data_IF_059703936276
#
_entry.id   IF_059703936276
#
_cell.length_a   1.000
_cell.length_b   1.000
_cell.length_c   1.000
_cell.angle_alpha   90.00
_cell.angle_beta   90.00
_cell.angle_gamma   90.00
#
_symmetry.space_group_name_H-M   'P 1'
#
loop_
_entity.id
_entity.type
_entity.pdbx_description
1 polymer ?
#
# COMPACT_ATOMS: atom_id res chain seq x y z
N UNK A 1 15.11 -14.67 -18.62
CA UNK A 1 15.65 -14.81 -17.37
C UNK A 1 17.29 -14.38 -17.79
N UNK A 2 17.95 -15.00 -18.18
CA UNK A 2 19.74 -14.66 -18.21
C UNK A 2 20.02 -13.69 -18.92
N UNK A 3 19.02 -12.70 -20.10
CA UNK A 3 18.87 -11.74 -20.43
C UNK A 3 18.77 -10.21 -19.60
N UNK A 4 17.53 -10.11 -18.63
CA UNK A 4 17.32 -9.59 -17.74
C UNK A 4 18.31 -9.83 -16.19
N UNK A 5 19.24 -10.52 -16.44
CA UNK A 5 20.21 -10.75 -15.22
C UNK A 5 21.37 -10.24 -15.68
N UNK A 6 21.58 -10.32 -16.64
CA UNK A 6 22.85 -9.34 -17.94
C UNK A 6 22.49 -7.97 -17.89
N UNK A 7 21.35 -7.32 -17.95
CA UNK A 7 20.64 -6.29 -17.82
C UNK A 7 20.72 -5.46 -16.42
N UNK A 8 20.53 -6.42 -15.49
CA UNK A 8 20.41 -6.09 -13.87
C UNK A 8 21.94 -5.62 -13.72
N UNK A 9 22.93 -6.44 -13.62
CA UNK A 9 24.35 -6.92 -14.07
C UNK A 9 25.02 -5.39 -14.54
N UNK A 10 24.64 -5.08 -15.85
CA UNK A 10 24.84 -4.03 -16.54
C UNK A 10 24.46 -2.46 -15.62
N UNK A 11 23.47 -2.59 -15.31
CA UNK A 11 22.55 -1.41 -14.47
C UNK A 11 23.04 -0.95 -13.41
N UNK A 12 23.76 -2.45 -12.25
CA UNK A 12 24.21 -1.65 -11.42
C UNK A 12 25.67 -2.04 -11.64
N UNK A 13 26.39 -2.03 -12.51
CA UNK A 13 27.96 -2.01 -12.46
C UNK A 13 28.45 -3.79 -11.45
N UNK A 14 27.87 -4.70 -11.95
CA UNK A 14 28.08 -6.00 -11.51
C UNK A 14 28.70 -6.48 -12.35
N UNK A 15 30.44 -7.01 -12.14
CA UNK A 15 31.07 -8.11 -13.37
C UNK A 15 30.91 -9.22 -13.22
N UNK A 16 30.60 -9.66 -14.36
CA UNK A 16 29.83 -10.94 -14.91
C UNK A 16 30.99 -11.60 -15.26
N UNK A 17 32.24 -11.96 -14.79
CA UNK A 17 33.54 -12.54 -15.09
C UNK A 17 33.87 -13.44 -14.25
N UNK A 18 32.98 -13.95 -12.80
CA UNK A 18 33.09 -14.73 -12.26
C UNK A 18 32.35 -16.22 -12.25
N UNK A 19 31.63 -16.32 -13.32
CA UNK A 19 30.42 -17.37 -13.05
C UNK A 19 31.18 -18.56 -14.43
N UNK A 20 31.81 -19.41 -13.22
CA UNK A 20 32.61 -20.93 -14.10
C UNK A 20 31.83 -21.51 -15.17
N UNK A 21 32.58 -21.87 -16.14
CA UNK A 21 32.94 -22.28 -17.35
C UNK A 21 31.78 -23.30 -17.99
N UNK A 22 30.58 -23.95 -16.66
CA UNK A 22 29.57 -24.86 -17.59
C UNK A 22 28.61 -24.08 -18.10
N UNK A 23 28.36 -22.75 -18.57
CA UNK A 23 27.72 -22.30 -19.14
C UNK A 23 28.09 -21.54 -20.43
N UNK A 24 29.26 -22.45 -20.67
CA UNK A 24 29.95 -21.19 -22.41
C UNK A 24 28.91 -21.82 -23.28
N UNK A 25 28.23 -22.49 -23.39
CA UNK A 25 27.07 -23.07 -24.68
C UNK A 25 26.05 -21.96 -24.50
N UNK A 26 25.69 -21.35 -23.54
CA UNK A 26 24.63 -20.18 -23.53
C UNK A 26 24.72 -18.94 -24.35
N UNK A 27 26.37 -18.72 -23.94
CA UNK A 27 26.86 -17.77 -24.42
C UNK A 27 27.42 -17.65 -25.81
N UNK A 28 27.31 -18.61 -26.42
CA UNK A 28 27.68 -19.00 -28.00
C UNK A 28 26.58 -18.37 -28.67
N UNK A 29 25.10 -18.90 -28.33
CA UNK A 29 24.09 -18.31 -28.79
C UNK A 29 24.18 -16.53 -28.77
N UNK A 30 24.06 -15.83 -27.36
CA UNK A 30 24.08 -14.74 -27.76
C UNK A 30 24.93 -13.68 -28.58
N UNK A 31 26.50 -14.34 -29.04
CA UNK A 31 28.04 -13.43 -29.77
C UNK A 31 27.01 -12.70 -31.32
N UNK A 32 25.72 -13.37 -31.71
CA UNK A 32 25.66 -13.39 -33.52
C UNK A 32 24.05 -12.04 -33.15
N UNK A 33 24.44 -11.03 -32.03
CA UNK A 33 23.23 -10.13 -31.99
C UNK A 33 23.86 -8.76 -32.74
N UNK A 34 23.56 -8.56 -34.34
CA UNK A 34 23.89 -7.35 -34.41
C UNK A 34 23.07 -6.35 -34.34
N UNK A 35 23.43 -5.13 -34.59
CA UNK A 35 23.15 -4.00 -33.27
C UNK A 35 21.80 -3.34 -33.28
N UNK A 36 21.04 -3.66 -34.53
CA UNK A 36 19.66 -2.99 -34.86
C UNK A 36 18.78 -3.54 -34.92
N UNK A 37 18.30 -4.93 -35.21
CA UNK A 37 17.42 -5.34 -35.25
C UNK A 37 16.89 -6.83 -34.66
N UNK A 38 15.72 -6.82 -33.59
CA UNK A 38 15.52 -7.86 -32.63
C UNK A 38 14.09 -9.21 -33.58
N UNK A 39 14.98 -9.97 -34.31
CA UNK A 39 14.08 -11.07 -34.90
C UNK A 39 14.81 -12.22 -34.31
N UNK A 40 13.98 -13.45 -33.73
CA UNK A 40 13.96 -14.54 -33.24
C UNK A 40 13.39 -15.32 -34.39
N UNK A 41 13.88 -15.81 -34.96
CA UNK A 41 13.47 -17.20 -35.68
C UNK A 41 14.30 -18.31 -35.08
N UNK A 42 13.31 -19.54 -34.25
CA UNK A 42 13.94 -20.98 -33.89
C UNK A 42 13.54 -21.54 -35.23
N UNK A 43 15.11 -21.98 -35.68
CA UNK A 43 15.04 -23.27 -36.09
C UNK A 43 14.88 -24.50 -35.50
N UNK A 44 13.99 -24.98 -35.73
CA UNK A 44 13.43 -26.32 -35.10
C UNK A 44 14.35 -27.61 -34.88
N UNK A 45 15.15 -28.07 -33.69
CA UNK A 45 15.69 -29.08 -33.81
C UNK A 45 16.66 -29.10 -31.84
N UNK A 46 16.02 -28.67 -31.08
CA UNK A 46 16.35 -29.13 -29.33
C UNK A 46 15.75 -30.33 -29.37
N UNK A 47 16.29 -31.33 -29.00
CA UNK A 47 15.42 -32.70 -28.25
C UNK A 47 15.67 -32.85 -27.07
N UNK A 48 14.68 -32.90 -26.38
CA UNK A 48 14.14 -33.37 -25.16
C UNK A 48 15.44 -33.84 -23.85
N UNK A 49 15.03 -32.70 -22.88
CA UNK A 49 16.21 -33.13 -21.31
C UNK A 49 16.87 -32.77 -20.59
N UNK A 50 16.17 -31.29 -20.48
CA UNK A 50 17.10 -30.54 -19.36
C UNK A 50 16.41 -29.87 -17.93
N UNK A 51 16.33 -30.29 -16.77
CA UNK A 51 16.02 -29.85 -15.80
C UNK A 51 16.44 -28.66 -15.38
N UNK A 52 16.23 -27.14 -15.49
CA UNK A 52 17.42 -25.92 -15.58
C UNK A 52 16.56 -25.72 -13.99
N UNK A 53 15.54 -26.17 -13.24
CA UNK A 53 15.03 -25.45 -12.44
C UNK A 53 15.88 -25.30 -10.89
N UNK A 54 16.60 -26.55 -10.55
CA UNK A 54 17.15 -26.71 -9.26
C UNK A 54 18.26 -25.92 -9.18
N UNK A 55 19.21 -26.27 -10.25
CA UNK A 55 20.52 -25.14 -9.47
C UNK A 55 20.69 -24.11 -9.85
N UNK A 56 19.75 -23.13 -10.68
CA UNK A 56 19.47 -22.15 -10.52
C UNK A 56 18.85 -21.70 -9.14
N UNK A 57 18.09 -22.17 -8.32
CA UNK A 57 17.77 -21.75 -6.86
C UNK A 57 18.69 -21.57 -5.90
N UNK A 58 19.30 -22.69 -5.71
CA UNK A 58 20.62 -22.78 -5.42
C UNK A 58 21.75 -21.87 -5.81
N UNK A 59 21.35 -21.03 -6.74
CA UNK A 59 22.67 -20.31 -7.29
C UNK A 59 22.06 -18.78 -6.99
N UNK A 60 20.83 -18.48 -6.72
CA UNK A 60 20.20 -17.41 -6.15
C UNK A 60 20.53 -17.36 -4.68
N UNK A 61 19.83 -18.05 -3.56
CA UNK A 61 19.73 -18.34 -2.51
C UNK A 61 21.57 -17.62 -2.12
N UNK A 62 22.40 -18.88 -2.67
CA UNK A 62 24.08 -19.06 -1.86
C UNK A 62 24.65 -17.90 -2.69
N UNK A 63 24.53 -17.21 -3.65
CA UNK A 63 25.55 -15.88 -4.36
C UNK A 63 25.26 -14.67 -4.24
N UNK A 64 23.74 -14.35 -3.97
CA UNK A 64 23.37 -13.49 -4.20
C UNK A 64 22.82 -12.25 -2.97
N UNK A 65 21.76 -13.51 -2.28
CA UNK A 65 21.23 -13.00 -1.35
C UNK A 65 22.37 -13.01 -0.13
N UNK A 66 22.75 -14.03 0.24
CA UNK A 66 23.79 -13.91 1.41
C UNK A 66 25.18 -13.25 1.39
N UNK A 67 25.40 -13.02 -0.03
CA UNK A 67 27.07 -12.17 -0.06
C UNK A 67 26.91 -10.63 -0.16
N UNK A 68 25.04 -10.10 -0.94
CA UNK A 68 25.15 -8.78 -1.01
C UNK A 68 24.59 -8.24 -0.23
N UNK A 69 23.69 -8.46 0.35
CA UNK A 69 22.36 -7.78 1.40
C UNK A 69 21.70 -6.97 0.99
N UNK A 70 21.68 -6.63 -0.80
CA UNK A 70 21.06 -5.76 -1.90
C UNK A 70 19.79 -5.91 -2.32
N UNK A 71 19.11 -6.94 -2.04
CA UNK A 71 17.62 -7.49 -2.64
C UNK A 71 16.94 -6.65 -1.08
N UNK A 72 16.24 -5.54 -1.93
CA UNK A 72 15.00 -5.07 -1.01
C UNK A 72 13.68 -5.45 -1.33
N UNK A 73 12.99 -5.67 -0.93
CA UNK A 73 11.83 -6.71 -0.67
C UNK A 73 11.15 -6.05 -2.04
N UNK A 74 11.19 -4.90 -2.52
CA UNK A 74 10.92 -4.85 -3.53
C UNK A 74 10.61 -5.41 -5.05
N UNK A 75 12.13 -5.30 -4.97
CA UNK A 75 12.88 -5.95 -6.07
C UNK A 75 12.75 -7.45 -6.52
N UNK A 76 12.30 -7.97 -5.47
CA UNK A 76 12.19 -9.52 -5.29
C UNK A 76 10.72 -10.23 -5.95
N UNK A 77 9.60 -9.18 -5.54
CA UNK A 77 8.53 -8.85 -6.01
C UNK A 77 8.69 -8.50 -6.97
N UNK A 78 9.18 -7.99 -8.36
CA UNK A 78 8.93 -7.75 -9.07
C UNK A 78 9.51 -8.82 -9.92
N UNK A 79 10.89 -8.92 -9.42
CA UNK A 79 11.78 -10.60 -10.07
C UNK A 79 10.85 -11.80 -10.65
N UNK A 80 10.03 -11.74 -9.29
CA UNK A 80 9.20 -13.67 -9.44
C UNK A 80 8.36 -12.82 -10.59
N UNK A 81 7.47 -11.53 -10.09
CA UNK A 81 6.24 -11.35 -11.21
C UNK A 81 6.82 -10.75 -12.57
N UNK A 82 7.42 -10.62 -13.23
CA UNK A 82 8.52 -10.89 -14.16
C UNK A 82 8.62 -12.06 -14.94
N UNK A 83 9.06 -12.83 -14.10
CA UNK A 83 9.50 -14.25 -14.71
C UNK A 83 8.35 -15.27 -14.19
N UNK A 84 6.87 -15.03 -14.65
CA UNK A 84 6.00 -15.55 -13.96
C UNK A 84 4.67 -14.77 -14.91
N UNK A 85 5.38 -14.29 -15.84
CA UNK A 85 4.30 -13.82 -17.37
C UNK A 85 3.26 -15.13 -17.50
N UNK A 86 2.15 -14.50 -17.44
CA UNK A 86 0.64 -15.20 -17.93
C UNK A 86 1.28 -14.61 -19.55
N UNK A 87 1.09 -15.71 -20.41
CA UNK A 87 0.93 -15.28 -21.58
C UNK A 87 -0.64 -14.73 -21.96
N UNK A 88 -0.55 -13.73 -22.41
CA UNK A 88 -1.49 -13.00 -23.42
C UNK A 88 -2.78 -13.86 -23.96
N UNK A 89 -3.34 -14.52 -22.45
CA UNK A 89 -4.50 -14.90 -23.07
C UNK A 89 -5.71 -14.29 -23.52
N UNK A 90 -6.00 -14.49 -24.62
CA UNK A 90 -7.20 -13.87 -25.77
C UNK A 90 -7.89 -15.05 -25.43
N UNK A 91 -9.18 -14.69 -25.17
CA UNK A 91 -10.13 -15.71 -24.50
C UNK A 91 -10.48 -16.20 -25.96
N UNK A 92 -10.30 -17.94 -26.16
CA UNK A 92 -11.31 -18.58 -26.69
C UNK A 92 -11.03 -19.85 -26.37
N UNK A 93 -12.03 -20.74 -25.82
CA UNK A 93 -11.13 -22.14 -25.60
C UNK A 93 -10.51 -22.46 -24.51
N UNK A 94 -11.17 -22.91 -22.98
CA UNK A 94 -10.49 -23.31 -22.39
C UNK A 94 -11.03 -24.57 -21.78
N UNK A 95 -10.42 -25.57 -22.77
CA UNK A 95 -10.65 -26.84 -22.42
C UNK A 95 -9.27 -28.28 -21.81
N UNK A 96 -9.44 -28.82 -20.73
CA UNK A 96 -9.09 -29.88 -20.16
C UNK A 96 -6.80 -28.97 -19.43
N UNK A 97 -6.62 -28.36 -19.62
CA UNK A 97 -5.50 -28.05 -18.84
C UNK A 97 -5.96 -27.30 -17.40
N UNK A 98 -6.38 -28.09 -16.65
CA UNK A 98 -6.82 -27.65 -15.32
C UNK A 98 -5.33 -28.24 -14.52
N UNK A 99 -4.08 -29.07 -14.97
CA UNK A 99 -2.76 -29.64 -14.29
C UNK A 99 -1.36 -28.96 -14.39
N UNK A 100 -1.88 -27.41 -14.81
CA UNK A 100 -0.14 -26.57 -14.67
C UNK A 100 -0.09 -26.45 -13.57
N UNK A 101 -1.35 -25.96 -12.96
CA UNK A 101 -1.72 -25.03 -11.70
C UNK A 101 -1.00 -26.07 -10.29
N UNK A 102 -0.99 -27.52 -10.28
CA UNK A 102 -0.76 -27.69 -8.89
C UNK A 102 0.85 -28.15 -8.85
N UNK A 103 1.71 -28.00 -9.97
CA UNK A 103 3.04 -28.01 -9.78
C UNK A 103 4.07 -26.72 -9.06
N UNK A 104 3.50 -25.99 -9.06
CA UNK A 104 3.64 -24.57 -9.15
C UNK A 104 3.50 -24.29 -7.45
N UNK A 105 1.83 -24.55 -7.16
CA UNK A 105 1.97 -24.13 -5.28
C UNK A 105 2.43 -25.12 -4.69
N UNK A 106 3.07 -26.36 -5.00
CA UNK A 106 4.34 -27.11 -4.56
C UNK A 106 5.35 -26.29 -4.32
N UNK A 107 5.50 -25.55 -5.25
CA UNK A 107 7.78 -25.15 -5.82
C UNK A 107 7.28 -23.82 -4.12
N UNK A 108 6.21 -22.82 -5.00
CA UNK A 108 6.15 -21.94 -3.11
C UNK A 108 6.25 -22.70 -2.28
N UNK A 109 5.45 -23.44 -1.58
CA UNK A 109 5.38 -24.04 -0.20
C UNK A 109 6.50 -24.71 -0.27
N UNK A 110 7.31 -25.55 -0.74
CA UNK A 110 8.80 -25.62 -0.58
C UNK A 110 10.02 -24.79 -0.35
N UNK A 111 9.65 -23.36 -1.31
CA UNK A 111 10.22 -22.56 -0.44
C UNK A 111 10.29 -22.03 0.75
N UNK A 112 9.05 -21.34 0.84
CA UNK A 112 8.38 -21.19 2.79
C UNK A 112 8.92 -22.55 3.98
N UNK A 113 9.37 -23.48 3.31
CA UNK A 113 9.90 -24.21 4.84
C UNK A 113 11.50 -24.43 5.17
N UNK A 114 11.85 -23.40 4.46
CA UNK A 114 13.68 -23.32 4.39
C UNK A 114 14.17 -21.74 4.62
N UNK A 115 13.05 -20.46 4.84
CA UNK A 115 13.03 -19.17 5.48
C UNK A 115 12.00 -18.36 6.24
N UNK A 116 11.51 -18.84 7.13
CA UNK A 116 10.30 -18.39 7.58
C UNK A 116 10.22 -16.60 7.52
N UNK A 117 11.46 -15.62 7.71
CA UNK A 117 11.56 -14.32 8.24
C UNK A 117 11.58 -13.83 7.09
N UNK A 118 11.85 -13.98 5.92
CA UNK A 118 11.96 -12.96 5.03
C UNK A 118 10.62 -12.51 4.14
N UNK A 119 10.05 -14.35 4.06
CA UNK A 119 9.01 -14.17 2.65
C UNK A 119 7.79 -14.43 3.30
N UNK A 120 7.47 -14.56 5.18
CA UNK A 120 6.46 -14.07 5.29
C UNK A 120 5.25 -13.12 4.98
N UNK A 121 5.53 -11.89 4.44
CA UNK A 121 4.93 -10.87 3.97
C UNK A 121 4.29 -11.10 2.46
N UNK A 122 5.26 -11.43 1.84
CA UNK A 122 5.29 -11.85 -0.02
C UNK A 122 4.32 -12.29 -0.28
N UNK A 123 4.68 -14.26 0.86
CA UNK A 123 3.82 -15.01 0.12
C UNK A 123 2.51 -15.35 0.72
N UNK A 124 1.92 -14.02 1.32
CA UNK A 124 0.37 -14.11 1.82
C UNK A 124 -0.27 -13.42 0.58
N UNK A 125 0.72 -12.39 0.20
CA UNK A 125 0.46 -10.95 -0.80
C UNK A 125 -0.43 -12.14 -2.04
N UNK A 126 1.81 -12.97 -2.76
CA UNK A 126 1.46 -14.05 -3.75
C UNK A 126 0.18 -14.67 -3.81
N UNK A 127 0.15 -15.62 -2.29
CA UNK A 127 -0.75 -16.20 -2.34
C UNK A 127 -2.26 -15.89 -2.85
N UNK A 128 -2.38 -14.74 -2.04
CA UNK A 128 -4.27 -13.62 -2.29
C UNK A 128 -4.26 -13.36 -4.27
N UNK A 129 -2.46 -12.97 -4.81
CA UNK A 129 -3.28 -13.03 -6.16
C UNK A 129 -3.29 -14.18 -7.09
N UNK A 130 -2.83 -15.00 -6.81
CA UNK A 130 -2.69 -16.68 -7.00
C UNK A 130 -4.30 -17.31 -7.27
N UNK A 131 -4.53 -17.21 -5.46
CA UNK A 131 -5.76 -17.59 -5.08
C UNK A 131 -7.03 -17.07 -5.76
N UNK A 132 -7.27 -15.77 -5.86
CA UNK A 132 -8.16 -14.54 -6.64
C UNK A 132 -7.94 -14.32 -8.45
N UNK A 133 -7.17 -15.35 -8.42
CA UNK A 133 -6.43 -14.90 -10.48
C UNK A 133 -6.58 -13.29 -10.48
N UNK A 134 -5.85 -12.78 -10.56
CA UNK A 134 -5.33 -10.95 -9.66
C UNK A 134 -4.57 -10.76 -10.83
N UNK A 135 -5.06 -10.61 -12.33
CA UNK A 135 -3.94 -9.96 -13.23
C UNK A 135 -3.27 -8.77 -12.72
N UNK A 136 -2.26 -8.34 -13.11
CA UNK A 136 -1.69 -7.07 -12.61
C UNK A 136 -1.34 -6.22 -13.98
N UNK A 137 -1.46 -4.98 -14.19
CA UNK A 137 -0.93 -3.98 -15.56
C UNK A 137 0.30 -3.03 -15.04
N UNK A 138 1.63 -3.00 -15.59
CA UNK A 138 2.07 -2.03 -14.80
C UNK A 138 2.93 -1.24 -16.15
N UNK A 139 1.93 0.06 -15.84
CA UNK A 139 2.45 1.16 -16.83
C UNK A 139 3.28 1.62 -16.14
N UNK A 140 4.37 2.32 -17.47
CA UNK A 140 5.67 3.03 -16.56
C UNK A 140 5.20 4.38 -16.57
N UNK A 141 5.30 4.41 -15.04
CA UNK A 141 5.26 5.81 -14.37
C UNK A 141 6.63 6.34 -14.34
N UNK A 142 6.79 7.23 -15.04
CA UNK A 142 8.02 8.16 -15.46
C UNK A 142 8.03 8.53 -13.41
N UNK A 143 8.78 8.31 -12.80
CA UNK A 143 9.68 8.32 -11.51
C UNK A 143 9.77 9.77 -11.45
N UNK A 144 9.19 10.93 -10.74
CA UNK A 144 9.72 11.88 -10.65
C UNK A 144 10.91 11.55 -9.61
N UNK A 145 12.16 11.96 -10.02
CA UNK A 145 12.55 11.53 -8.80
C UNK A 145 12.96 12.68 -8.19
N UNK A 146 12.41 12.63 -6.34
CA UNK A 146 12.82 13.46 -5.56
C UNK A 146 14.32 13.12 -5.16
N UNK A 147 15.30 13.68 -5.47
CA UNK A 147 16.56 13.22 -4.76
C UNK A 147 16.16 12.62 -3.29
N UNK A 148 16.21 11.18 -3.36
CA UNK A 148 15.84 10.46 -1.98
C UNK A 148 16.65 10.01 -1.47
N UNK A 149 18.13 9.74 -1.77
CA UNK A 149 19.03 9.16 -1.47
C UNK A 149 19.92 10.00 -0.26
N UNK A 150 19.64 10.12 0.59
CA UNK A 150 20.72 10.81 1.46
C UNK A 150 20.69 9.17 2.79
N UNK A 151 22.03 9.40 3.24
CA UNK A 151 22.18 8.18 4.00
C UNK A 151 22.03 8.25 5.57
N UNK A 152 20.81 7.62 5.63
CA UNK A 152 20.02 7.69 6.99
C UNK A 152 20.42 7.91 8.11
N UNK A 153 20.57 8.56 8.94
CA UNK A 153 21.42 8.22 10.77
C UNK A 153 20.77 8.05 11.28
N UNK A 154 20.72 6.68 12.35
CA UNK A 154 19.50 6.27 13.67
C UNK A 154 19.68 6.99 14.14
N UNK A 155 19.56 8.36 14.43
CA UNK A 155 19.23 9.57 14.90
C UNK A 155 17.60 9.96 14.96
N UNK A 156 16.71 9.09 14.73
CA UNK A 156 15.32 9.64 15.28
C UNK A 156 14.97 9.44 16.33
N UNK A 157 14.83 10.67 17.27
CA UNK A 157 14.13 10.50 18.51
C UNK A 157 12.80 9.71 18.57
N UNK A 158 12.76 8.91 19.61
CA UNK A 158 11.77 7.83 19.19
C UNK A 158 10.20 8.26 19.40
N UNK A 159 9.35 8.87 17.80
CA UNK A 159 7.96 9.26 17.78
C UNK A 159 6.83 8.35 18.18
N UNK A 160 5.78 8.76 19.40
CA UNK A 160 4.89 8.25 19.41
C UNK A 160 3.49 7.93 18.29
N UNK A 161 3.51 6.93 17.74
CA UNK A 161 2.96 6.68 16.01
C UNK A 161 1.45 5.60 16.62
N UNK A 162 0.22 5.86 16.01
CA UNK A 162 -0.96 5.33 16.56
C UNK A 162 -1.49 5.02 14.90
N UNK A 163 -1.51 3.91 14.70
CA UNK A 163 -2.88 3.27 13.24
C UNK A 163 -3.83 3.21 13.87
N UNK A 164 -4.98 4.00 13.04
CA UNK A 164 -5.93 4.60 13.56
C UNK A 164 -6.79 3.24 12.84
N UNK A 165 -7.37 1.94 12.76
CA UNK A 165 -8.54 1.56 11.61
C UNK A 165 -9.95 1.43 12.08
N UNK A 166 -10.42 2.08 11.17
CA UNK A 166 -12.39 2.47 10.91
C UNK A 166 -12.45 1.13 10.77
N UNK A 167 -13.41 -0.04 11.36
CA UNK A 167 -13.85 -1.16 11.07
C UNK A 167 -15.49 -1.26 10.87
N UNK A 168 -16.03 -1.48 9.38
CA UNK A 168 -17.58 -1.87 9.46
C UNK A 168 -17.81 -3.05 8.40
N UNK A 169 -18.07 -4.18 8.99
CA UNK A 169 -17.94 -5.71 8.65
C UNK A 169 -16.95 -5.97 7.17
N UNK A 170 -15.72 -5.75 8.16
CA UNK A 170 -14.79 -6.10 7.06
C UNK A 170 -14.07 -7.04 7.69
N UNK A 171 -14.53 -7.93 7.86
CA UNK A 171 -13.93 -8.84 8.98
C UNK A 171 -13.02 -9.49 8.09
N UNK A 172 -13.28 -10.47 6.66
CA UNK A 172 -12.70 -10.40 5.68
C UNK A 172 -11.16 -10.52 5.34
N UNK A 173 -10.84 -8.92 5.41
CA UNK A 173 -9.72 -8.47 5.22
C UNK A 173 -9.01 -8.21 6.26
N UNK A 174 -9.83 -7.59 7.36
CA UNK A 174 -8.64 -7.17 8.51
C UNK A 174 -7.43 -7.83 9.10
N UNK A 175 -7.73 -9.20 8.89
CA UNK A 175 -6.36 -9.75 9.22
C UNK A 175 -5.17 -9.61 8.27
N UNK A 176 -5.26 -9.60 6.73
CA UNK A 176 -4.08 -8.68 6.56
C UNK A 176 -3.61 -7.51 6.63
N UNK A 177 -4.75 -6.75 6.72
CA UNK A 177 -5.06 -5.08 6.98
C UNK A 177 -3.82 -5.27 8.55
N UNK A 178 -4.21 -5.94 10.03
CA UNK A 178 -3.33 -5.81 10.72
C UNK A 178 -2.21 -6.33 11.07
N UNK A 179 -2.18 -7.89 10.06
CA UNK A 179 -0.86 -8.59 9.69
C UNK A 179 0.42 -7.31 8.89
N UNK A 180 -0.14 -6.24 8.40
CA UNK A 180 0.94 -5.66 7.62
C UNK A 180 1.07 -4.67 8.64
N UNK A 181 0.31 -3.87 9.73
CA UNK A 181 0.97 -3.00 10.31
C UNK A 181 2.01 -3.35 11.53
N UNK A 182 1.91 -4.56 11.70
CA UNK A 182 2.61 -5.23 13.10
C UNK A 182 3.67 -5.37 12.27
N UNK A 183 4.36 -5.78 10.75
CA UNK A 183 5.35 -6.28 10.46
C UNK A 183 5.93 -5.10 9.74
N UNK A 184 5.55 -3.45 10.02
CA UNK A 184 6.37 -2.83 9.48
C UNK A 184 7.61 -2.84 10.32
N UNK A 185 8.37 -2.17 9.03
CA UNK A 185 9.86 -1.93 9.56
C UNK A 185 10.32 -0.76 10.52
N UNK A 186 9.41 0.51 10.62
CA UNK A 186 9.48 1.18 12.01
C UNK A 186 8.46 0.58 12.63
N UNK A 187 8.84 0.44 13.79
CA UNK A 187 7.74 0.08 14.87
C UNK A 187 6.32 1.34 14.82
N UNK A 188 4.86 0.91 14.70
CA UNK A 188 4.21 1.72 15.55
C UNK A 188 3.70 1.14 17.20
N UNK A 189 3.68 2.59 17.58
CA UNK A 189 3.41 2.49 19.27
C UNK A 189 2.43 2.08 19.37
N UNK A 190 1.11 2.00 18.82
CA UNK A 190 -0.23 1.78 19.11
C UNK A 190 -0.82 1.11 17.88
N UNK A 191 -1.66 0.43 17.58
CA UNK A 191 -2.91 0.28 16.79
C UNK A 191 -4.23 -0.02 17.29
N UNK A 192 -5.23 0.55 16.67
CA UNK A 192 -6.51 0.64 17.20
C UNK A 192 -7.09 0.57 16.17
N UNK A 193 -8.26 -0.49 16.17
CA UNK A 193 -9.41 -0.94 15.73
C UNK A 193 -10.78 -0.37 16.23
N UNK A 194 -11.60 0.06 15.03
CA UNK A 194 -12.79 1.12 16.01
C UNK A 194 -13.95 0.14 15.26
N UNK A 195 -14.77 -0.32 15.95
CA UNK A 195 -16.07 -1.47 15.34
C UNK A 195 -16.82 -0.38 15.25
N UNK A 196 -17.27 -0.04 14.20
CA UNK A 196 -18.71 1.09 13.36
C UNK A 196 -19.97 0.12 13.62
N UNK A 197 -20.28 -0.60 14.76
CA UNK A 197 -21.48 -1.58 14.32
C UNK A 197 -21.66 -2.53 13.80
N UNK A 198 -20.62 -3.25 12.97
CA UNK A 198 -20.21 -4.24 12.45
C UNK A 198 -21.87 -5.63 12.90
N UNK A 199 -22.41 -6.01 12.10
CA UNK A 199 -22.84 -7.02 12.44
C UNK A 199 -22.36 -8.37 13.51
N UNK A 200 -21.41 -8.81 12.76
CA UNK A 200 -20.08 -9.39 13.62
C UNK A 200 -19.17 -8.78 14.37
N UNK A 201 -18.55 -8.40 15.11
CA UNK A 201 -16.77 -7.43 15.83
C UNK A 201 -16.20 -8.52 15.72
N UNK A 202 -15.27 -8.02 15.17
CA UNK A 202 -14.07 -8.79 15.12
C UNK A 202 -12.99 -9.34 15.97
N UNK A 203 -14.07 -10.03 17.06
CA UNK A 203 -13.20 -10.00 18.80
C UNK A 203 -11.77 -11.06 18.43
N UNK A 204 -12.49 -12.37 17.75
CA UNK A 204 -11.93 -13.55 16.97
C UNK A 204 -10.49 -12.95 16.74
N UNK A 205 -10.59 -12.31 15.61
CA UNK A 205 -9.39 -12.19 14.52
C UNK A 205 -8.37 -10.76 15.31
N UNK A 206 -9.18 -9.87 15.98
CA UNK A 206 -8.01 -9.03 16.63
C UNK A 206 -7.50 -9.45 17.83
N UNK A 207 -7.97 -10.82 18.29
CA UNK A 207 -7.30 -11.52 19.39
C UNK A 207 -5.97 -12.38 19.12
N UNK A 208 -5.63 -12.51 17.93
CA UNK A 208 -4.61 -12.66 17.15
C UNK A 208 -3.49 -12.21 17.34
N UNK A 209 -3.95 -10.39 17.68
CA UNK A 209 -2.62 -9.58 17.27
C UNK A 209 -2.54 -9.08 19.09
N UNK A 210 -1.75 -9.27 19.98
CA UNK A 210 -2.15 -8.76 21.72
C UNK A 210 -1.19 -7.35 21.22
N UNK A 211 -1.08 -6.55 20.04
CA UNK A 211 -0.55 -4.98 20.16
C UNK A 211 -2.17 -4.42 19.55
N UNK A 212 -2.65 -4.81 18.68
CA UNK A 212 -3.89 -4.45 18.49
C UNK A 212 -5.11 -4.31 19.79
N UNK A 213 -5.42 -3.17 20.02
CA UNK A 213 -6.39 -2.29 21.03
C UNK A 213 -7.57 -2.71 20.05
N UNK A 214 -8.87 -2.81 20.16
CA UNK A 214 -10.45 -3.18 19.64
C UNK A 214 -11.15 -2.45 20.61
N UNK A 215 -11.65 -1.56 20.13
CA UNK A 215 -13.05 -0.27 20.43
C UNK A 215 -14.13 -0.78 19.55
N UNK A 216 -15.23 -0.07 20.02
CA UNK A 216 -16.71 -0.66 19.69
C UNK A 216 -17.17 0.37 19.81
N UNK A 217 -18.07 1.00 18.94
CA UNK A 217 -18.98 2.45 18.42
C UNK A 217 -20.10 1.62 19.42
N UNK A 218 -21.50 2.67 19.83
CA UNK A 218 -22.54 2.26 20.52
C UNK A 218 -23.49 2.52 19.16
N UNK A 219 -23.21 3.19 18.19
CA UNK A 219 -23.98 3.38 16.84
C UNK A 219 -22.73 3.53 15.81
N UNK A 220 -23.86 3.71 14.92
CA UNK A 220 -22.90 3.93 13.41
C UNK A 220 -22.62 5.19 13.57
N UNK A 221 -21.70 5.74 13.44
CA UNK A 221 -20.89 7.17 12.80
C UNK A 221 -20.32 7.38 11.93
N UNK A 222 -19.62 6.34 11.57
CA UNK A 222 -18.75 6.75 10.17
C UNK A 222 -17.01 6.43 10.35
N UNK A 223 -16.34 6.64 9.20
CA UNK A 223 -15.06 6.60 9.82
C UNK A 223 -14.27 8.19 9.89
N UNK A 224 -14.60 8.95 9.46
CA UNK A 224 -14.01 10.22 9.88
C UNK A 224 -14.85 10.48 11.19
N UNK A 225 -15.82 10.62 11.77
CA UNK A 225 -16.26 10.82 13.41
C UNK A 225 -15.28 9.54 14.21
N UNK A 226 -14.89 8.56 13.32
CA UNK A 226 -14.20 7.84 14.43
C UNK A 226 -12.51 8.24 14.64
N UNK A 227 -12.22 8.71 13.58
CA UNK A 227 -10.50 8.95 13.22
C UNK A 227 -10.19 10.72 14.25
N UNK A 228 -11.59 11.24 14.16
CA UNK A 228 -11.66 12.37 15.02
C UNK A 228 -11.90 12.18 16.07
N UNK A 229 -12.71 11.44 17.03
CA UNK A 229 -12.91 10.98 18.58
C UNK A 229 -11.31 10.32 18.72
N UNK A 230 -10.83 9.98 18.10
CA UNK A 230 -9.74 9.13 18.48
C UNK A 230 -8.49 10.11 18.41
N UNK A 231 -8.49 10.95 17.46
CA UNK A 231 -7.15 11.94 17.93
C UNK A 231 -7.85 12.50 18.91
N UNK A 232 -9.01 13.55 19.28
CA UNK A 232 -9.15 14.28 20.03
C UNK A 232 -8.64 13.30 21.67
N UNK A 233 -9.34 12.54 21.63
CA UNK A 233 -8.67 11.93 23.32
C UNK A 233 -7.32 10.62 23.24
N UNK A 234 -6.79 11.04 22.20
CA UNK A 234 -4.83 10.34 22.68
C UNK A 234 -4.04 11.09 22.26
N UNK A 235 -3.19 10.98 22.51
CA UNK A 235 -1.79 11.87 22.24
C UNK A 235 -0.21 11.47 22.12
N UNK A 236 -0.71 11.23 20.75
CA UNK A 236 0.27 10.50 19.94
C UNK A 236 0.99 11.59 18.84
N UNK A 237 2.42 11.34 18.36
CA UNK A 237 3.20 12.53 17.88
C UNK A 237 2.21 12.40 16.13
N UNK A 238 2.07 11.13 15.65
CA UNK A 238 1.61 11.13 14.67
C UNK A 238 0.67 9.73 14.35
N UNK A 239 -0.67 9.65 13.39
CA UNK A 239 -1.69 9.25 13.07
C UNK A 239 -1.44 8.65 12.05
N UNK A 240 -1.42 7.35 12.06
CA UNK A 240 -1.39 6.53 10.53
C UNK A 240 -3.03 6.10 10.18
N UNK A 241 -3.26 6.55 8.74
CA UNK A 241 -4.65 5.99 8.69
C UNK A 241 -4.45 4.61 7.90
N UNK A 242 -5.20 3.90 7.77
CA UNK A 242 -5.22 2.80 7.35
C UNK A 242 -6.85 2.40 7.53
N UNK A 243 -7.36 1.79 6.27
CA UNK A 243 -8.73 1.36 6.01
C UNK A 243 -8.43 -0.13 6.60
N UNK A 244 -9.96 -0.89 6.85
CA UNK A 244 -9.70 -2.62 7.51
C UNK A 244 -9.87 -3.14 6.08
N UNK A 245 -10.22 -3.08 5.05
CA UNK A 245 -10.12 -3.70 3.99
C UNK A 245 -8.88 -3.35 2.80
N UNK A 246 -8.01 -2.90 3.29
CA UNK A 246 -6.62 -2.47 2.92
C UNK A 246 -5.41 -3.17 3.69
N UNK A 247 -4.57 -2.80 2.96
CA UNK A 247 -2.75 -3.41 3.39
C UNK A 247 -2.07 -2.23 3.35
N UNK A 248 -0.89 -2.32 4.04
CA UNK A 248 0.83 -1.73 3.67
C UNK A 248 1.47 -2.37 3.32
N UNK A 249 2.63 -1.77 2.51
CA UNK A 249 3.83 -2.55 2.29
C UNK A 249 4.55 -2.20 3.83
N UNK A 250 5.37 -3.18 3.66
CA UNK A 250 6.33 -3.17 5.44
C UNK A 250 7.11 -1.69 5.34
N UNK A 251 7.57 -1.01 4.43
CA UNK A 251 8.11 -0.20 4.66
C UNK A 251 7.43 1.76 4.77
N UNK A 252 6.09 1.43 4.70
CA UNK A 252 5.44 2.57 4.33
C UNK A 252 5.89 2.87 5.22
N UNK A 253 5.70 3.09 6.99
CA UNK A 253 5.60 4.12 8.05
C UNK A 253 6.89 4.52 7.71
N UNK A 254 8.36 3.79 7.56
CA UNK A 254 9.69 4.49 7.52
C UNK A 254 10.01 5.49 6.54
N UNK A 255 9.62 5.34 5.18
CA UNK A 255 9.39 6.27 4.05
C UNK A 255 8.75 7.61 4.59
N UNK A 256 7.78 7.04 4.86
CA UNK A 256 6.09 8.43 5.41
C UNK A 256 7.44 9.27 6.71
N UNK A 257 7.79 8.93 7.45
CA UNK A 257 8.56 9.20 8.44
C UNK A 257 10.17 10.56 8.01
N UNK A 258 10.74 9.34 7.09
CA UNK A 258 12.13 9.94 6.17
C UNK A 258 11.68 11.16 5.71
N UNK A 259 10.42 11.02 5.18
CA UNK A 259 9.57 11.99 4.09
C UNK A 259 9.15 13.55 4.83
N UNK A 260 8.33 13.17 5.60
CA UNK A 260 7.79 14.54 6.93
C UNK A 260 8.92 15.05 7.56
N UNK A 261 10.21 14.32 7.66
CA UNK A 261 11.74 14.98 8.49
C UNK A 261 12.39 15.59 7.83
N UNK A 262 12.53 15.17 6.10
CA UNK A 262 13.14 15.65 5.31
C UNK A 262 12.63 17.18 4.85
N UNK A 263 11.12 16.57 4.43
CA UNK A 263 10.16 18.19 3.97
C UNK A 263 9.97 19.27 5.18
N UNK A 264 10.64 18.42 6.10
CA UNK A 264 9.00 19.30 7.51
C UNK A 264 7.63 19.41 7.21
N UNK A 265 6.88 17.96 6.66
CA UNK A 265 5.79 18.33 6.03
C UNK A 265 4.87 17.87 7.67
N UNK A 266 3.78 18.59 7.14
CA UNK A 266 2.71 18.68 8.03
C UNK A 266 1.93 17.37 8.07
N UNK A 267 1.79 16.76 6.81
CA UNK A 267 1.38 15.37 5.98
C UNK A 267 1.96 14.60 5.10
N UNK A 268 1.81 13.39 5.07
CA UNK A 268 2.40 12.47 3.87
C UNK A 268 1.92 11.73 3.37
N UNK A 269 1.41 11.54 1.98
CA UNK A 269 0.98 10.27 1.75
C UNK A 269 1.85 9.54 0.85
N UNK A 270 1.09 7.86 -0.14
CA UNK A 270 2.35 7.63 -0.79
C UNK A 270 1.46 7.15 -2.13
N UNK A 271 1.87 6.37 -3.05
CA UNK A 271 1.34 6.18 -4.12
C UNK A 271 0.31 4.64 -3.59
N UNK A 272 -0.71 4.56 -4.51
CA UNK A 272 -0.77 2.79 -4.30
C UNK A 272 -0.80 1.85 -5.72
N UNK A 273 -1.25 0.37 -4.51
CA UNK A 273 -1.22 -0.52 -5.85
C UNK A 273 -3.02 -0.49 -5.73
N UNK A 274 -3.57 -0.41 -6.36
CA UNK A 274 -4.85 -0.33 -6.59
C UNK A 274 -5.46 -1.95 -6.79
N UNK A 275 -6.04 -2.72 -6.13
CA UNK A 275 -6.38 -4.07 -6.19
C UNK A 275 -7.79 -3.79 -6.58
N UNK A 276 -8.07 -3.87 -8.00
CA UNK A 276 -9.65 -4.22 -8.60
C UNK A 276 -10.27 -5.59 -8.32
N UNK A 277 -10.84 -6.16 -7.41
CA UNK A 277 -11.71 -7.38 -6.90
C UNK A 277 -12.90 -7.78 -7.98
N UNK A 278 -13.34 -6.75 -8.52
CA UNK A 278 -14.07 -6.88 -9.47
C UNK A 278 -13.68 -7.21 -10.31
N UNK A 279 -12.71 -6.58 -11.26
CA UNK A 279 -12.24 -6.50 -12.34
C UNK A 279 -11.14 -8.01 -12.87
N UNK A 280 -10.80 -8.11 -11.04
CA UNK A 280 -9.48 -9.31 -10.87
C UNK A 280 -8.23 -8.56 -11.41
N UNK A 281 -7.99 -7.23 -11.35
CA UNK A 281 -6.93 -6.51 -11.70
C UNK A 281 -6.17 -5.56 -10.53
N UNK A 282 -4.93 -5.18 -10.49
CA UNK A 282 -3.78 -4.89 -10.12
C UNK A 282 -3.68 -3.78 -10.97
N UNK A 283 -3.54 -2.01 -10.71
CA UNK A 283 -2.93 -1.21 -11.18
C UNK A 283 -2.29 -0.03 -10.35
N UNK A 284 -1.16 0.10 -10.53
CA UNK A 284 -0.51 1.35 -10.21
C UNK A 284 -0.74 2.37 -10.60
N UNK A 285 -1.28 3.14 -9.16
CA UNK A 285 -1.66 4.62 -9.12
C UNK A 285 -0.55 5.73 -8.57
N UNK A 286 -0.36 6.77 -9.60
CA UNK A 286 0.39 7.82 -8.98
C UNK A 286 -0.28 9.07 -8.83
N UNK A 287 0.27 9.40 -7.75
CA UNK A 287 -0.69 11.21 -7.32
C UNK A 287 0.57 11.89 -7.32
N UNK A 288 0.12 13.32 -7.66
CA UNK A 288 1.56 14.28 -7.49
C UNK A 288 2.25 14.25 -6.47
N UNK A 289 3.88 14.11 -6.76
CA UNK A 289 4.53 14.31 -5.39
C UNK A 289 4.33 15.60 -4.35
N UNK A 290 4.01 17.23 -5.05
CA UNK A 290 3.70 18.16 -4.54
C UNK A 290 2.37 18.55 -4.12
N UNK A 291 1.38 18.10 -3.23
CA UNK A 291 0.23 17.94 -2.74
C UNK A 291 -0.52 19.64 -2.94
N UNK A 292 0.55 20.14 -2.61
CA UNK A 292 0.05 21.53 -2.17
C UNK A 292 -0.19 22.18 -3.53
N UNK A 293 1.03 22.53 -4.15
CA UNK A 293 0.77 23.01 -5.57
C UNK A 293 -0.20 22.06 -6.68
N UNK A 294 -0.08 21.21 -6.59
CA UNK A 294 -1.84 20.53 -6.92
C UNK A 294 -2.61 20.86 -7.10
N UNK A 295 -2.90 21.14 -5.63
CA UNK A 295 -4.34 21.79 -5.23
C UNK A 295 -4.52 23.51 -5.19
N UNK A 296 -2.91 23.93 -5.21
CA UNK A 296 -3.21 25.13 -5.80
C UNK A 296 -3.66 26.01 -7.37
N UNK A 297 -3.20 24.91 -8.38
CA UNK A 297 -3.91 24.82 -9.69
C UNK A 297 -5.55 24.66 -9.88
N UNK A 298 -5.88 23.53 -8.93
CA UNK A 298 -7.55 23.32 -9.10
C UNK A 298 -7.77 22.17 -8.10
N UNK A 299 -9.31 22.24 -7.61
CA UNK A 299 -9.78 20.81 -6.59
C UNK A 299 -9.78 19.71 -7.11
N UNK A 300 -8.80 19.15 -6.37
CA UNK A 300 -8.62 17.47 -6.52
C UNK A 300 -8.81 16.63 -5.63
N UNK A 301 -8.51 15.46 -6.17
CA UNK A 301 -7.98 14.22 -4.98
C UNK A 301 -6.57 14.42 -5.33
N UNK A 302 -5.58 15.15 -4.65
CA UNK A 302 -3.88 14.76 -5.58
C UNK A 302 -3.33 13.41 -3.89
N UNK A 303 -3.84 13.18 -3.17
CA UNK A 303 -3.73 12.20 -2.06
C UNK A 303 -4.48 11.30 -1.99
N UNK A 304 -4.40 10.44 -1.62
CA UNK A 304 -5.21 9.21 -0.84
C UNK A 304 -4.89 9.21 0.20
N UNK A 305 -6.25 9.15 0.86
CA UNK A 305 -6.38 9.45 2.40
C UNK A 305 -5.75 8.03 3.47
N UNK A 306 -6.48 7.02 2.78
CA UNK A 306 -5.94 6.50 3.72
C UNK A 306 -4.40 5.60 3.59
N UNK A 307 -3.57 6.69 2.73
CA UNK A 307 -1.78 6.15 3.02
C UNK A 307 -1.50 7.26 3.47
N UNK A 308 -2.24 8.34 4.58
CA UNK A 308 -1.59 9.24 4.88
C UNK A 308 -1.12 8.91 6.51
N UNK A 309 0.00 9.31 6.87
CA UNK A 309 0.57 10.00 8.20
C UNK A 309 0.25 11.36 8.30
N UNK A 310 -0.03 11.74 9.33
CA UNK A 310 -0.31 13.11 10.12
C UNK A 310 0.00 13.82 11.06
N UNK A 311 0.76 14.73 11.64
CA UNK A 311 1.17 15.41 12.41
C UNK A 311 -0.47 15.86 13.64
N UNK A 312 -0.23 15.46 14.56
CA UNK A 312 -1.61 15.35 15.98
C UNK A 312 -1.23 17.21 15.74
N UNK A 313 -0.17 17.91 15.81
CA UNK A 313 -0.68 19.45 15.64
C UNK A 313 -1.19 20.01 14.33
N UNK A 314 -1.04 19.20 13.20
CA UNK A 314 -1.08 19.21 12.18
C UNK A 314 -2.46 19.52 12.17
N UNK A 315 -3.23 18.02 12.77
CA UNK A 315 -4.47 17.74 12.16
C UNK A 315 -5.32 18.59 13.27
N UNK A 316 -5.29 19.05 14.48
CA UNK A 316 -5.39 20.01 15.53
C UNK A 316 -5.54 21.47 15.04
N UNK A 317 -4.65 22.14 14.14
CA UNK A 317 -4.25 23.60 13.94
C UNK A 317 -5.28 23.57 12.72
N UNK A 318 -5.91 22.29 11.69
CA UNK A 318 -7.05 23.08 10.76
C UNK A 318 -8.56 22.14 11.67
N UNK A 319 -8.16 22.13 12.68
CA UNK A 319 -10.10 21.48 13.33
C UNK A 319 -10.33 20.38 13.01
N UNK A 320 -9.44 19.29 12.72
CA UNK A 320 -9.56 17.96 11.46
C UNK A 320 -10.73 17.89 10.92
N UNK A 321 -11.64 16.78 10.96
CA UNK A 321 -12.38 16.88 9.98
C UNK A 321 -13.80 17.57 9.69
N UNK A 322 -14.76 17.86 8.70
CA UNK A 322 -16.05 17.62 8.36
C UNK A 322 -16.43 16.43 9.15
N UNK A 323 -16.71 16.02 10.34
CA UNK A 323 -16.77 14.41 11.17
C UNK A 323 -18.19 14.10 10.92
N UNK A 324 -19.11 15.11 10.73
CA UNK A 324 -20.61 15.01 10.71
C UNK A 324 -20.98 14.25 9.11
N UNK A 325 -19.95 14.23 8.37
CA UNK A 325 -20.31 13.43 6.96
C UNK A 325 -19.38 12.11 6.75
N UNK A 326 -20.80 11.09 6.55
CA UNK A 326 -19.92 9.43 5.89
C UNK A 326 -19.31 9.46 4.86
N UNK A 327 -19.25 10.41 3.89
CA UNK A 327 -17.95 10.11 2.64
C UNK A 327 -17.62 11.59 2.45
N UNK A 328 -16.28 11.80 2.16
CA UNK A 328 -16.18 12.82 1.05
C UNK A 328 -15.37 14.17 2.21
N UNK A 329 -15.68 13.65 3.63
CA UNK A 329 -14.43 14.59 4.44
C UNK A 329 -12.83 14.41 4.23
N UNK A 330 -12.54 13.68 3.46
CA UNK A 330 -11.00 13.47 3.40
C UNK A 330 -11.02 14.71 2.50
N UNK A 331 -11.80 14.67 1.42
CA UNK A 331 -11.47 15.58 0.08
C UNK A 331 -11.85 17.03 0.81
N UNK A 332 -12.86 17.52 1.65
CA UNK A 332 -12.85 18.30 2.54
C UNK A 332 -11.91 18.75 3.05
N UNK A 333 -11.39 17.79 3.95
CA UNK A 333 -10.09 17.94 4.81
C UNK A 333 -8.62 18.65 4.00
N UNK A 334 -8.60 17.44 3.02
CA UNK A 334 -7.74 18.01 2.41
C UNK A 334 -7.76 19.35 1.55
N UNK A 335 -9.18 20.02 0.44
CA UNK A 335 -9.07 20.88 0.58
C UNK A 335 -9.09 22.06 1.29
N UNK A 336 -9.22 22.16 2.56
CA UNK A 336 -9.46 22.89 3.46
C UNK A 336 -7.81 23.20 3.85
N UNK A 337 -7.43 22.09 4.29
CA UNK A 337 -6.07 22.28 5.34
C UNK A 337 -4.92 22.49 4.25
N UNK A 338 -4.69 22.26 2.88
CA UNK A 338 -4.06 22.53 2.26
C UNK A 338 -3.18 23.66 2.23
N UNK A 339 -3.97 24.63 3.13
CA UNK A 339 -3.38 26.56 2.82
C UNK A 339 -2.58 26.45 3.53
N UNK A 340 -2.70 25.69 4.95
CA UNK A 340 -2.06 25.77 6.40
C UNK A 340 -1.28 24.89 6.75
N UNK A 341 -1.28 23.85 5.85
CA UNK A 341 -0.51 22.57 5.86
C UNK A 341 0.80 22.43 4.69
N UNK A 342 1.74 21.40 4.70
CA UNK A 342 2.68 21.26 4.40
C UNK A 342 2.52 19.89 3.87
N UNK A 343 1.95 19.50 2.90
CA UNK A 343 1.49 17.98 2.24
C UNK A 343 2.17 17.44 1.14
N UNK A 344 3.31 16.60 1.01
CA UNK A 344 4.05 15.70 -0.18
C UNK A 344 3.36 14.16 -0.38
N UNK A 345 3.43 13.21 -1.36
CA UNK A 345 3.56 12.12 -1.49
C UNK A 345 4.66 11.80 -1.59
N UNK A 346 4.63 10.34 -0.39
CA UNK A 346 6.50 9.63 -1.21
C UNK A 346 6.02 9.12 -2.91
N UNK A 347 7.03 9.35 -3.72
CA UNK A 347 7.00 8.38 -4.97
C UNK A 347 7.16 7.13 -4.87
N UNK A 348 7.37 6.37 -3.65
CA UNK A 348 7.03 4.77 -3.45
C UNK A 348 5.61 4.12 -2.86
N UNK A 349 5.16 2.72 -4.06
CA UNK A 349 4.01 2.54 -3.93
C UNK A 349 3.84 1.89 -2.34
N UNK A 350 3.43 2.80 -1.16
CA UNK A 350 3.24 1.79 -0.09
C UNK A 350 2.27 1.40 0.61
N UNK A 351 1.21 1.24 -0.33
CA UNK A 351 -0.51 1.14 0.43
C UNK A 351 -0.76 -0.10 -0.72
N UNK A 352 -2.03 -1.08 -0.23
CA UNK A 352 -2.43 -1.26 -1.38
C UNK A 352 -3.62 -0.86 -0.96
N UNK A 353 -4.73 -0.47 -2.16
CA UNK A 353 -5.93 -0.39 -2.06
C UNK A 353 -7.20 -0.81 -2.66
N UNK A 354 -8.33 -1.58 -1.63
CA UNK A 354 -8.46 -2.71 -2.07
C UNK A 354 -9.82 -1.94 -2.78
N UNK A 355 -10.73 -1.71 -4.13
CA UNK A 355 -11.77 -1.76 -4.88
C UNK A 355 -12.86 -2.88 -4.93
N UNK A 356 -13.69 -3.10 -3.94
CA UNK A 356 -14.65 -4.47 -4.08
C UNK A 356 -16.23 -3.73 -4.21
N UNK A 357 -16.93 -4.40 -4.55
CA UNK A 357 -18.33 -4.34 -4.50
C UNK A 357 -18.72 -3.50 -2.72
N UNK A 358 -19.70 -2.93 -2.69
CA UNK A 358 -20.54 -2.36 -1.65
C UNK A 358 -19.70 -1.58 -0.37
N UNK A 359 -18.15 -1.23 -1.33
CA UNK A 359 -17.54 0.03 -0.58
C UNK A 359 -18.17 0.92 -0.19
N UNK A 360 -17.45 2.19 0.06
CA UNK A 360 -18.20 3.59 0.41
C UNK A 360 -18.17 4.00 -1.15
N UNK A 361 -17.11 3.49 -1.36
CA UNK A 361 -17.01 4.30 -2.96
C UNK A 361 -17.38 3.62 -4.19
N UNK A 362 -17.80 2.31 -4.53
CA UNK A 362 -18.82 1.39 -5.14
C UNK A 362 -20.23 1.12 -5.03
N UNK A 363 -20.85 1.15 -3.43
CA UNK A 363 -22.20 1.37 -3.13
C UNK A 363 -23.43 1.96 -4.36
N UNK A 364 -24.38 1.64 -4.40
CA UNK A 364 -25.30 2.21 -5.42
C UNK A 364 -25.81 3.91 -4.81
N UNK A 365 -25.68 3.55 -2.78
CA UNK A 365 -26.30 4.90 -2.12
C UNK A 365 -25.05 5.74 -1.90
N UNK A 366 -24.01 5.51 -1.90
CA UNK A 366 -22.88 6.13 -1.38
C UNK A 366 -21.73 6.74 -2.60
N UNK A 367 -21.86 5.54 -3.48
CA UNK A 367 -20.56 5.70 -4.20
C UNK A 367 -20.46 6.64 -5.50
N UNK A 368 -19.13 6.62 -5.93
CA UNK A 368 -18.60 8.02 -7.23
C UNK A 368 -20.05 7.78 -8.35
N UNK A 369 -20.64 9.49 -8.89
CA UNK A 369 -21.32 9.34 -9.67
C UNK A 369 -22.92 9.36 -8.98
N UNK A 370 -23.17 8.84 -7.78
CA UNK A 370 -23.92 9.18 -7.17
C UNK A 370 -24.77 10.78 -6.67
N UNK A 371 -25.81 11.19 -6.95
CA UNK A 371 -26.82 12.36 -6.87
C UNK A 371 -26.40 13.05 -5.73
N UNK A 372 -26.29 12.11 -4.78
CA UNK A 372 -25.42 12.91 -3.26
C UNK A 372 -24.40 12.78 -3.34
N UNK A 373 -23.43 12.43 -3.71
CA UNK A 373 -22.12 12.25 -4.14
C UNK A 373 -21.77 13.52 -4.61
N UNK A 374 -22.40 13.73 -5.89
CA UNK A 374 -21.86 14.50 -6.79
C UNK A 374 -22.35 15.68 -6.12
N UNK A 375 -23.53 15.95 -5.37
CA UNK A 375 -24.26 17.81 -4.57
C UNK A 375 -23.00 18.02 -3.79
N UNK A 376 -22.40 16.54 -2.99
CA UNK A 376 -21.59 16.96 -1.84
C UNK A 376 -20.28 17.65 -2.59
N UNK A 377 -19.70 17.05 -3.50
CA UNK A 377 -18.56 17.46 -4.38
C UNK A 377 -18.45 18.51 -5.22
N UNK A 378 -19.41 18.73 -5.54
CA UNK A 378 -20.04 20.50 -6.25
C UNK A 378 -20.07 21.44 -5.13
N UNK A 379 -20.23 21.37 -3.87
CA UNK A 379 -20.54 22.10 -2.51
C UNK A 379 -18.93 22.14 -2.34
N UNK A 380 -17.90 20.98 -2.00
CA UNK A 380 -16.96 21.47 -1.86
C UNK A 380 -16.05 22.09 -2.81
N UNK A 381 -15.99 22.10 -4.19
CA UNK A 381 -15.60 22.44 -5.22
C UNK A 381 -15.85 23.47 -5.20
N UNK A 382 -17.11 24.90 -4.88
CA UNK A 382 -17.09 26.06 -4.74
C UNK A 382 -17.12 26.36 -3.90
N UNK A 383 -16.50 25.46 -2.42
CA UNK A 383 -15.62 26.58 -1.40
C UNK A 383 -14.12 26.40 -1.58
N UNK A 384 -13.83 25.54 -1.80
CA UNK A 384 -12.70 25.60 -2.59
C UNK A 384 -12.11 26.92 -3.73
N UNK A 385 -12.95 26.97 -4.50
CA UNK A 385 -12.63 28.63 -5.57
C UNK A 385 -13.06 29.50 -4.59
N UNK A 386 -13.51 29.95 -3.61
CA UNK A 386 -14.30 30.66 -2.95
C UNK A 386 -12.73 30.78 -2.08
N UNK A 387 -12.25 30.05 -1.44
CA UNK A 387 -10.94 30.05 -0.78
C UNK A 387 -9.46 30.56 -1.21
N UNK A 388 -9.54 30.22 -3.26
CA UNK A 388 -8.70 30.59 -3.99
C UNK A 388 -8.89 32.03 -3.91
N UNK A 389 -10.21 32.51 -3.88
CA UNK A 389 -10.44 33.59 -4.12
C UNK A 389 -9.76 34.51 -3.40
N UNK A 390 -10.15 34.02 -1.71
CA UNK A 390 -9.69 34.80 -0.64
C UNK A 390 -8.00 34.68 -0.59
N UNK A 391 -7.66 33.83 -0.83
CA UNK A 391 -5.98 33.94 -1.13
C UNK A 391 -5.36 35.25 -1.73
N UNK A 392 -5.91 35.28 -3.15
CA UNK A 392 -5.72 36.00 -4.22
C UNK A 392 -5.83 37.44 -3.54
N UNK A 393 -6.71 37.86 -2.49
CA UNK A 393 -7.10 38.75 -2.12
C UNK A 393 -6.40 39.32 -0.82
N UNK A 394 -5.26 38.12 -0.78
CA UNK A 394 -4.52 38.54 0.86
C UNK A 394 -4.94 37.66 2.00
N UNK A 395 -6.49 37.56 2.05
CA UNK A 395 -7.04 36.91 3.10
C UNK A 395 -6.61 35.16 3.26
N UNK A 396 -6.93 35.02 4.62
CA UNK A 396 -6.56 33.77 4.79
C UNK A 396 -7.67 32.40 5.11
N UNK A 397 -7.89 31.62 4.33
CA UNK A 397 -8.83 30.92 4.16
C UNK A 397 -9.20 30.27 5.93
N UNK A 398 -10.34 29.76 6.02
CA UNK A 398 -11.39 29.33 6.95
C UNK A 398 -10.49 27.96 7.32
N UNK A 399 -9.89 27.79 8.58
CA UNK A 399 -9.69 26.02 9.03
C UNK A 399 -10.61 25.87 9.82
N UNK A 400 -11.82 25.75 9.57
CA UNK A 400 -13.26 25.57 10.43
C UNK A 400 -14.36 24.34 9.20
N UNK A 401 -14.24 22.95 9.62
CA UNK A 401 -14.84 21.95 9.16
C UNK A 401 -16.09 22.15 9.08
N UNK A 402 -16.71 21.79 7.26
CA UNK A 402 -18.18 22.28 6.37
C UNK A 402 -18.91 21.84 7.97
N UNK A 403 -18.92 20.56 8.26
CA UNK A 403 -20.11 20.30 9.50
C UNK A 403 -19.43 19.72 10.12
N UNK A 404 -19.59 19.82 11.26
CA UNK A 404 -19.68 19.29 12.70
C UNK A 404 -20.60 18.72 13.90
N UNK A 405 -20.14 17.64 14.52
CA UNK A 405 -21.01 16.71 15.47
C UNK A 405 -20.00 16.81 16.73
N UNK A 406 -20.46 16.64 18.07
CA UNK A 406 -19.47 16.08 19.01
C UNK A 406 -19.00 14.96 18.91
N UNK A 407 -17.99 14.84 19.46
CA UNK A 407 -17.11 13.23 19.28
C UNK A 407 -17.72 12.27 20.47
N UNK A 408 -17.32 11.15 19.71
CA UNK A 408 -18.27 9.92 20.14
C UNK A 408 -17.45 8.92 21.12
N UNK A 409 -17.82 8.62 21.94
CA UNK A 409 -16.70 7.77 23.10
C UNK A 409 -16.68 6.20 22.77
N UNK A 410 -16.18 5.33 23.02
CA UNK A 410 -16.10 4.31 21.82
C UNK A 410 -15.66 3.06 23.61
N UNK A 411 -16.28 1.83 23.67
CA UNK A 411 -16.03 1.03 24.55
C UNK A 411 -14.76 0.30 24.09
N UNK A 412 -14.36 0.02 25.13
CA UNK A 412 -13.36 -1.04 24.86
C UNK A 412 -13.68 -2.50 25.21
N UNK A 413 -13.25 -3.51 24.14
CA UNK A 413 -13.54 -4.73 24.30
C UNK A 413 -12.31 -5.60 25.03
N UNK A 414 -12.08 -6.19 25.94
CA UNK A 414 -10.99 -6.71 26.71
C UNK A 414 -11.16 -8.09 26.07
N UNK A 415 -9.75 -8.64 26.20
CA UNK A 415 -9.75 -10.02 24.82
C UNK A 415 -9.56 -11.05 26.29
N UNK A 416 -10.26 -12.25 25.72
CA UNK A 416 -10.09 -13.43 26.79
C UNK A 416 -8.98 -13.14 27.67
N UNK A 417 -7.72 -13.32 27.43
CA UNK A 417 -6.18 -13.42 27.79
C UNK A 417 -6.63 -12.07 29.26
N UNK A 418 -6.87 -11.02 28.86
CA UNK A 418 -6.78 -10.06 30.27
C UNK A 418 -7.89 -10.66 30.77
N UNK A 419 -9.29 -11.51 30.73
CA UNK A 419 -10.05 -12.09 31.91
C UNK A 419 -9.33 -12.68 32.98
N UNK A 420 -8.53 -13.83 31.96
CA UNK A 420 -7.49 -14.82 32.81
C UNK A 420 -6.34 -13.97 33.89
N UNK A 421 -6.21 -13.24 33.74
CA UNK A 421 -5.27 -12.68 34.46
C UNK A 421 -5.94 -11.21 35.34
N UNK A 422 -6.87 -11.20 35.52
CA UNK A 422 -7.99 -10.16 36.46
C UNK A 422 -8.73 -11.06 37.35
N UNK A 423 -8.98 -12.21 37.37
CA UNK A 423 -8.79 -13.70 37.79
C UNK A 423 -7.97 -14.59 38.64
N UNK A 424 -6.88 -13.82 38.88
CA UNK A 424 -6.10 -14.19 39.52
C UNK A 424 -5.32 -12.99 40.17
#
# INVERSE_FOLDING_TARGET
MLFYLIQFCKYNHVSINKINDSNLNLIKVLENIDNNNWIISCSDNLSSNFTLEDNLIDFIQKKVIDNYNIFHQRDFCWLIWQNFSFPELTAHELSSDSISWIGKVDFIQKISQEDNSILGNNYQLLNYFINNKILCHTKLIKSQKLDLIGNYQDNILPKKIMAIIPHHNCNQWLDYCLFSLINQSYKLTDIVVIDDKSTDVPINICSNYPEVTLLKSNKKVGPYQIIQSVINDSNYDYYLFQDADDWSMVDRLRISIELMDKMGADMVGTQEYRVDDINHIVNPVAYPLNVNGALQEKPGHPLLHPTSLIKRSAFLRVNGFANALLYGADTEFLLRSHFHLKIYNSPEFGYFRRKRNNSLTTSPITGLGTPHREKLLHTLKAIAYNNYGMVKQGKIPSTIPLVSKPCETFEKIMKQTDNMMMEK
#
